data_IF_986430783898
#
_entry.id   IF_986430783898
#
_cell.length_a   1.000
_cell.length_b   1.000
_cell.length_c   1.000
_cell.angle_alpha   90.00
_cell.angle_beta   90.00
_cell.angle_gamma   90.00
#
_symmetry.space_group_name_H-M   'P 1'
#
loop_
_entity.id
_entity.type
_entity.pdbx_description
1 polymer ?
#
# COMPACT_ATOMS: atom_id res chain seq x y z
N UNK A 1 14.24 -14.41 9.47
CA UNK A 1 13.28 -14.27 9.53
C UNK A 1 12.53 -14.98 10.65
N UNK A 2 12.72 -16.21 10.84
CA UNK A 2 11.99 -17.11 11.99
C UNK A 2 12.14 -16.83 13.15
N UNK A 3 13.11 -15.61 13.82
CA UNK A 3 13.37 -15.39 15.15
C UNK A 3 12.15 -14.03 14.84
N UNK A 4 12.83 -13.01 14.24
CA UNK A 4 11.54 -11.77 14.73
C UNK A 4 10.40 -12.01 14.34
N UNK A 5 9.70 -13.16 13.28
CA UNK A 5 8.50 -13.57 13.92
C UNK A 5 7.62 -14.20 14.96
N UNK A 6 8.72 -15.37 15.31
CA UNK A 6 8.67 -16.22 16.04
C UNK A 6 8.78 -15.96 17.70
N UNK A 7 10.15 -15.26 17.45
CA UNK A 7 10.48 -15.30 18.96
C UNK A 7 10.17 -13.59 19.40
N UNK A 8 10.37 -12.79 18.54
CA UNK A 8 9.60 -11.51 19.17
C UNK A 8 8.40 -11.04 18.96
N UNK A 9 7.69 -12.12 18.19
CA UNK A 9 6.06 -11.82 17.98
C UNK A 9 5.73 -10.96 16.81
N UNK A 10 6.71 -10.36 16.00
CA UNK A 10 6.47 -9.04 14.94
C UNK A 10 6.60 -9.41 13.70
N UNK A 11 5.12 -8.98 13.61
CA UNK A 11 4.73 -8.98 11.57
C UNK A 11 5.21 -8.20 10.96
N UNK A 12 5.76 -6.98 11.54
CA UNK A 12 5.99 -5.32 10.81
C UNK A 12 7.21 -5.58 9.60
N UNK A 13 7.91 -6.77 9.90
CA UNK A 13 8.78 -7.73 8.80
C UNK A 13 8.09 -8.07 7.54
N UNK A 14 6.89 -8.52 7.70
CA UNK A 14 6.25 -8.83 6.44
C UNK A 14 5.96 -7.57 5.07
N UNK A 15 5.97 -6.12 6.28
CA UNK A 15 6.17 -5.17 4.98
C UNK A 15 7.60 -5.17 4.28
N UNK A 16 8.09 -5.86 4.87
CA UNK A 16 9.78 -5.75 4.12
C UNK A 16 9.62 -6.29 2.63
N UNK A 17 8.40 -7.07 2.25
CA UNK A 17 8.13 -7.82 1.28
C UNK A 17 7.67 -6.88 0.04
N UNK A 18 8.28 -6.30 -0.43
CA UNK A 18 8.12 -5.10 -1.37
C UNK A 18 8.71 -5.37 -2.94
N UNK A 19 9.64 -6.51 -3.01
CA UNK A 19 10.15 -6.52 -4.11
C UNK A 19 9.40 -6.75 -5.44
N UNK A 20 9.78 -6.67 -6.71
CA UNK A 20 9.34 -7.05 -7.76
C UNK A 20 9.18 -8.26 -7.87
N UNK A 21 8.23 -9.10 -8.15
CA UNK A 21 7.85 -11.19 -8.08
C UNK A 21 8.61 -11.43 -8.94
N UNK A 22 8.66 -11.16 -10.28
CA UNK A 22 9.45 -11.43 -11.20
C UNK A 22 11.44 -11.29 -11.09
N UNK A 23 11.64 -10.80 -10.14
CA UNK A 23 13.69 -10.82 -9.53
C UNK A 23 13.52 -10.70 -8.84
N UNK A 24 12.64 -11.90 -7.84
CA UNK A 24 12.83 -12.32 -6.98
C UNK A 24 13.31 -14.01 -6.26
N UNK A 25 14.31 -14.39 -5.94
CA UNK A 25 14.37 -15.72 -5.70
C UNK A 25 13.03 -16.64 -5.28
N UNK A 26 12.72 -17.23 -6.39
CA UNK A 26 11.59 -18.39 -6.39
C UNK A 26 11.72 -19.09 -5.51
N UNK A 27 12.69 -19.78 -5.13
CA UNK A 27 12.98 -20.96 -3.74
C UNK A 27 12.95 -20.09 -2.27
N UNK A 28 12.36 -18.98 -2.36
CA UNK A 28 12.41 -18.30 -0.51
C UNK A 28 11.02 -18.17 -0.69
N UNK A 29 10.56 -18.76 0.28
CA UNK A 29 9.18 -18.79 1.05
C UNK A 29 7.65 -17.66 0.84
N UNK A 30 7.27 -17.36 0.63
CA UNK A 30 6.53 -16.23 -0.08
C UNK A 30 6.59 -15.24 1.04
N UNK A 31 6.56 -15.35 2.19
CA UNK A 31 6.56 -14.76 3.87
C UNK A 31 7.89 -13.84 4.05
N UNK A 32 8.83 -14.61 3.07
CA UNK A 32 10.35 -14.28 3.86
C UNK A 32 11.23 -13.30 2.84
N UNK A 33 11.39 -12.30 3.00
CA UNK A 33 11.91 -11.24 2.38
C UNK A 33 13.36 -11.79 1.52
N UNK A 34 13.16 -11.16 -0.29
CA UNK A 34 14.64 -11.64 -0.51
C UNK A 34 15.56 -10.09 -0.94
N UNK A 35 16.38 -10.46 0.89
CA UNK A 35 17.51 -9.39 0.62
C UNK A 35 18.44 -9.06 -0.47
N UNK A 36 18.80 -10.12 -1.19
CA UNK A 36 19.55 -10.17 -2.36
C UNK A 36 18.86 -9.54 -3.83
N UNK A 37 17.24 -9.18 -3.84
CA UNK A 37 16.86 -8.16 -4.54
C UNK A 37 17.39 -6.82 -4.29
N UNK A 38 17.33 -6.40 -3.30
CA UNK A 38 17.97 -5.23 -1.95
C UNK A 38 19.41 -5.08 -2.37
N UNK A 39 20.51 -5.55 -3.74
CA UNK A 39 21.41 -5.21 -2.84
C UNK A 39 22.41 -4.29 -3.99
N UNK A 40 21.79 -3.36 -4.89
CA UNK A 40 21.83 -2.46 -5.23
C UNK A 40 21.31 -0.99 -4.55
N UNK A 41 22.27 -0.17 -4.67
CA UNK A 41 21.92 1.26 -4.18
C UNK A 41 20.97 1.65 -4.58
N UNK A 42 19.90 2.06 -3.99
CA UNK A 42 18.41 2.66 -4.89
C UNK A 42 17.81 1.69 -5.78
N UNK A 43 17.71 0.66 -5.29
CA UNK A 43 17.23 -1.26 -5.76
C UNK A 43 16.00 -1.11 -5.03
N UNK A 44 15.48 -0.72 -3.83
CA UNK A 44 14.66 -0.84 -3.12
C UNK A 44 13.39 -0.57 -3.42
N UNK A 45 12.49 -0.95 -4.22
CA UNK A 45 10.97 -0.41 -4.46
C UNK A 45 10.36 -0.11 -3.40
N UNK A 46 9.94 0.96 -3.21
CA UNK A 46 8.99 1.49 -2.22
C UNK A 46 7.99 1.45 -2.29
N UNK A 47 7.27 -0.13 -1.40
CA UNK A 47 5.43 0.04 -1.50
C UNK A 47 4.97 -0.55 -0.23
N UNK A 48 5.55 0.03 0.95
CA UNK A 48 5.42 -0.81 2.21
C UNK A 48 4.53 0.28 3.13
N UNK A 49 3.50 0.17 3.70
CA UNK A 49 2.89 1.31 4.76
C UNK A 49 3.15 1.09 6.06
N UNK A 50 3.85 -0.33 6.16
CA UNK A 50 4.09 -0.71 7.77
C UNK A 50 5.73 -0.16 7.82
N UNK A 51 6.56 1.47 6.76
CA UNK A 51 7.34 1.49 7.47
C UNK A 51 7.10 2.14 8.52
N UNK A 52 7.54 1.91 10.05
CA UNK A 52 8.63 3.06 10.55
C UNK A 52 9.53 2.27 11.51
N UNK A 53 10.80 2.41 10.85
CA UNK A 53 12.17 1.93 11.71
C UNK A 53 11.85 3.18 12.89
N UNK A 54 11.35 4.30 12.85
CA UNK A 54 11.58 5.46 13.43
C UNK A 54 10.32 6.59 13.76
N UNK A 55 9.25 6.17 13.52
CA UNK A 55 7.74 6.89 13.88
C UNK A 55 6.47 6.02 14.06
N UNK A 56 5.91 5.73 14.94
CA UNK A 56 4.53 4.87 15.20
C UNK A 56 3.87 4.98 13.72
N UNK A 57 3.15 4.28 13.05
CA UNK A 57 2.74 3.99 12.08
C UNK A 57 1.32 4.73 11.71
N UNK A 58 1.07 5.37 11.15
CA UNK A 58 -0.54 6.25 11.17
C UNK A 58 -1.73 5.63 11.06
N UNK A 59 -1.21 4.11 10.91
CA UNK A 59 -2.47 3.44 10.96
C UNK A 59 -2.35 2.51 11.95
N UNK A 60 -2.80 1.64 12.81
CA UNK A 60 -3.01 0.50 13.91
C UNK A 60 -4.37 -0.12 14.05
N UNK A 61 -4.45 -0.98 13.34
CA UNK A 61 -5.35 -1.83 13.21
C UNK A 61 -5.90 -2.68 14.63
N UNK A 62 -4.83 -2.56 15.66
CA UNK A 62 -5.21 -2.86 17.25
C UNK A 62 -5.51 -1.76 17.88
N UNK A 63 -5.47 -0.66 17.45
CA UNK A 63 -5.75 0.69 18.86
C UNK A 63 -4.74 1.30 19.93
N UNK A 64 -3.85 0.27 19.79
CA UNK A 64 -2.65 0.27 20.49
C UNK A 64 -2.74 -0.50 21.42
N UNK A 65 -3.91 -1.66 21.58
CA UNK A 65 -4.00 -2.86 22.13
C UNK A 65 -2.64 -4.02 21.88
N UNK A 66 -1.90 -4.33 22.88
CA UNK A 66 -0.98 -4.90 22.91
C UNK A 66 -1.67 -6.84 22.84
N UNK A 67 -1.95 -6.97 21.20
CA UNK A 67 -1.78 -8.70 21.72
C UNK A 67 -0.71 -9.34 21.31
N UNK A 68 -0.33 -10.49 21.97
CA UNK A 68 0.62 -11.59 21.55
C UNK A 68 0.24 -12.79 20.74
N UNK A 69 0.53 -12.64 19.63
CA UNK A 69 -0.23 -13.53 18.38
C UNK A 69 0.33 -15.06 19.14
N UNK A 70 0.32 -16.39 18.72
CA UNK A 70 0.77 -17.56 18.41
C UNK A 70 1.28 -17.52 16.86
N UNK A 71 2.83 -17.56 17.01
CA UNK A 71 3.40 -17.61 15.85
C UNK A 71 4.07 -18.95 15.83
N UNK A 72 4.16 -19.71 14.95
CA UNK A 72 4.67 -20.77 14.85
C UNK A 72 4.84 -20.85 13.32
N UNK A 73 5.77 -21.95 13.13
CA UNK A 73 5.99 -22.86 11.61
C UNK A 73 5.99 -23.95 11.57
N UNK A 74 5.38 -24.58 10.20
CA UNK A 74 5.52 -25.65 9.98
C UNK A 74 6.23 -26.01 8.74
N UNK A 75 6.11 -27.61 8.22
CA UNK A 75 6.74 -28.24 7.10
C UNK A 75 8.34 -27.45 6.81
N UNK A 76 9.25 -27.97 8.03
CA UNK A 76 10.48 -27.39 8.29
C UNK A 76 10.77 -25.96 7.91
N UNK A 77 9.60 -25.65 8.38
CA UNK A 77 9.86 -23.69 8.57
C UNK A 77 9.75 -23.73 7.00
N UNK A 78 9.07 -23.82 6.33
CA UNK A 78 8.74 -23.42 5.04
C UNK A 78 6.83 -22.88 4.75
N UNK A 79 6.13 -23.45 6.47
CA UNK A 79 4.92 -22.28 6.04
C UNK A 79 4.75 -21.79 7.51
N UNK A 80 4.04 -20.75 7.27
CA UNK A 80 4.04 -19.64 8.40
C UNK A 80 2.40 -20.21 9.06
N UNK A 81 2.21 -19.75 10.23
CA UNK A 81 1.12 -20.49 10.77
C UNK A 81 0.70 -19.31 11.88
N UNK A 82 -0.44 -18.82 11.36
CA UNK A 82 -1.09 -17.42 12.36
C UNK A 82 -2.63 -17.60 12.48
N UNK A 83 -2.73 -16.86 13.41
CA UNK A 83 -4.77 -16.74 13.14
C UNK A 83 -4.26 -15.46 12.64
N UNK A 84 -5.76 -15.33 12.14
CA UNK A 84 -6.62 -13.89 10.95
C UNK A 84 -7.69 -13.91 11.01
N UNK A 85 -8.49 -12.84 10.64
CA UNK A 85 -9.87 -12.77 10.45
C UNK A 85 -9.72 -12.26 9.25
N UNK A 86 -10.59 -12.72 8.62
CA UNK A 86 -10.96 -12.86 6.89
C UNK A 86 -12.07 -11.34 6.81
N UNK A 87 -11.75 -10.82 6.54
CA UNK A 87 -12.04 -9.37 6.22
C UNK A 87 -13.25 -9.08 5.21
N UNK A 88 -13.15 -9.49 3.94
CA UNK A 88 -13.42 -9.31 2.53
C UNK A 88 -12.53 -10.34 1.06
N UNK A 89 -13.15 -10.08 -0.09
CA UNK A 89 -12.52 -11.23 -1.08
C UNK A 89 -12.25 -9.34 -1.75
N UNK A 90 -11.25 -9.85 -2.65
CA UNK A 90 -11.12 -8.38 -3.75
C UNK A 90 -12.14 -8.86 -5.16
N UNK A 91 -12.66 -7.88 -5.58
CA UNK A 91 -13.56 -8.06 -6.35
C UNK A 91 -12.94 -7.41 -8.13
N UNK A 92 -12.33 -6.46 -7.76
CA UNK A 92 -11.74 -5.65 -9.12
C UNK A 92 -10.91 -4.82 -8.84
N UNK A 93 -9.54 -5.33 -9.13
CA UNK A 93 -8.54 -4.68 -9.99
C UNK A 93 -7.68 -3.49 -10.48
N UNK A 94 -7.77 -2.45 -10.55
CA UNK A 94 -7.25 -1.55 -11.16
C UNK A 94 -5.56 -1.86 -11.74
N UNK A 95 -5.13 -0.61 -12.71
CA UNK A 95 -4.00 -0.46 -13.12
C UNK A 95 -3.06 -0.56 -12.46
N UNK A 96 -1.52 -0.80 -12.12
CA UNK A 96 -0.53 -0.74 -11.73
C UNK A 96 -0.02 0.99 -11.80
N UNK A 97 0.14 1.52 -10.65
CA UNK A 97 0.47 2.60 -10.70
C UNK A 97 2.23 2.97 -11.08
N UNK A 98 2.66 3.79 -11.72
CA UNK A 98 4.16 4.05 -12.28
C UNK A 98 4.43 4.06 -11.70
N UNK A 99 5.70 3.00 -11.58
CA UNK A 99 6.93 3.22 -10.37
C UNK A 99 7.90 4.48 -10.65
N UNK A 100 9.39 4.84 -10.23
CA UNK A 100 10.04 5.45 -10.72
C UNK A 100 11.01 4.52 -11.09
N UNK A 101 11.53 4.18 -12.77
CA UNK A 101 12.50 3.72 -13.64
C UNK A 101 13.13 5.03 -14.74
N UNK A 102 13.69 6.05 -13.99
CA UNK A 102 14.17 7.21 -14.66
C UNK A 102 13.66 7.56 -16.10
N UNK A 103 12.24 7.56 -15.73
CA UNK A 103 11.34 7.56 -16.85
C UNK A 103 11.14 9.68 -17.03
N UNK A 104 11.26 9.83 -18.31
CA UNK A 104 10.61 10.86 -18.48
C UNK A 104 9.30 11.59 -17.45
N UNK A 105 9.81 12.57 -16.56
CA UNK A 105 8.64 13.33 -15.96
C UNK A 105 7.29 13.24 -16.45
N UNK A 106 7.22 14.17 -17.89
CA UNK A 106 5.89 14.07 -18.18
C UNK A 106 5.23 13.04 -18.83
N UNK A 107 5.86 11.94 -19.26
CA UNK A 107 5.14 10.56 -19.40
C UNK A 107 5.23 9.76 -18.01
N UNK A 108 5.86 10.27 -16.82
CA UNK A 108 5.14 9.73 -15.83
C UNK A 108 4.16 10.28 -15.37
N UNK A 109 3.74 11.71 -15.32
CA UNK A 109 2.61 12.10 -15.57
C UNK A 109 1.09 12.07 -15.87
N UNK A 110 1.31 11.69 -17.23
CA UNK A 110 0.42 10.86 -18.55
C UNK A 110 -0.12 9.66 -17.82
N UNK A 111 1.02 8.76 -17.38
CA UNK A 111 0.52 7.38 -17.03
C UNK A 111 0.21 7.05 -15.76
N UNK A 112 0.21 8.32 -14.73
CA UNK A 112 -0.62 7.95 -13.72
C UNK A 112 -1.72 9.21 -13.54
N UNK A 113 -1.90 9.68 -14.82
CA UNK A 113 -3.72 10.74 -14.83
C UNK A 113 -4.53 8.88 -15.21
N UNK A 114 -3.52 8.51 -16.49
CA UNK A 114 -4.43 7.72 -16.84
C UNK A 114 -4.99 6.18 -15.73
N UNK A 115 -3.70 5.89 -15.16
CA UNK A 115 -4.39 5.51 -13.92
C UNK A 115 -5.24 5.80 -12.92
N UNK A 116 -5.15 6.64 -12.58
CA UNK A 116 -5.90 7.57 -11.52
C UNK A 116 -7.61 7.35 -12.12
N UNK A 117 -7.53 7.60 -13.56
CA UNK A 117 -8.92 8.02 -14.72
C UNK A 117 -9.21 6.41 -13.96
N UNK A 118 -8.47 5.24 -14.47
CA UNK A 118 -9.25 4.13 -14.52
C UNK A 118 -9.50 3.68 -13.07
N UNK A 119 -8.59 3.82 -12.04
CA UNK A 119 -9.06 3.31 -10.03
C UNK A 119 -10.66 4.38 -10.26
N UNK A 120 -10.62 5.44 -10.71
CA UNK A 120 -11.80 6.23 -10.41
C UNK A 120 -13.00 5.29 -10.91
N UNK A 121 -12.97 4.93 -12.21
CA UNK A 121 -14.00 3.98 -13.13
C UNK A 121 -13.76 3.04 -12.22
N UNK A 122 -13.59 2.27 -11.38
CA UNK A 122 -13.31 0.83 -10.90
C UNK A 122 -14.97 1.27 -9.63
N UNK A 123 -14.98 2.43 -9.31
CA UNK A 123 -15.72 2.67 -7.83
C UNK A 123 -17.08 2.54 -8.50
N UNK A 124 -18.27 1.49 -6.96
CA UNK A 124 -19.46 1.45 -7.27
C UNK A 124 -20.39 2.86 -7.90
N UNK A 125 -21.09 2.88 -8.79
CA UNK A 125 -22.16 3.89 -9.16
C UNK A 125 -22.90 4.29 -8.49
N UNK A 126 -22.83 3.73 -7.08
CA UNK A 126 -23.79 4.74 -6.02
C UNK A 126 -22.86 6.12 -5.34
N UNK A 127 -23.72 6.35 -4.73
CA UNK A 127 -22.82 7.57 -4.35
C UNK A 127 -22.09 7.74 -2.68
N UNK A 128 -22.63 6.75 -2.06
CA UNK A 128 -22.20 6.70 -0.67
C UNK A 128 -20.99 5.45 -0.52
N UNK A 129 -19.82 5.74 -0.34
CA UNK A 129 -18.97 4.58 0.86
C UNK A 129 -19.65 3.75 1.57
N UNK A 130 -18.72 2.40 1.41
CA UNK A 130 -20.01 1.63 2.52
C UNK A 130 -19.73 1.59 4.05
N UNK A 131 -19.10 2.96 4.37
CA UNK A 131 -19.63 3.43 5.50
C UNK A 131 -20.22 4.85 5.95
N UNK A 132 -21.00 5.41 4.68
CA UNK A 132 -21.57 6.30 4.62
C UNK A 132 -20.66 7.43 4.06
N UNK A 133 -19.06 7.78 3.96
CA UNK A 133 -18.55 8.83 3.53
C UNK A 133 -18.99 9.19 2.38
N UNK A 134 -18.89 10.35 1.48
CA UNK A 134 -18.62 10.36 0.02
C UNK A 134 -17.78 9.64 -0.49
N UNK A 135 -17.95 9.04 -1.64
CA UNK A 135 -17.26 8.03 -2.78
C UNK A 135 -16.12 8.85 -2.94
N UNK A 136 -15.98 10.22 -3.67
CA UNK A 136 -14.90 11.17 -3.76
C UNK A 136 -13.85 11.67 -2.75
N UNK A 137 -14.40 11.58 -1.62
CA UNK A 137 -13.77 11.79 -0.43
C UNK A 137 -13.05 10.82 0.03
N UNK A 138 -13.58 9.31 0.28
CA UNK A 138 -13.08 8.19 0.68
C UNK A 138 -12.21 7.68 -0.18
N UNK A 139 -12.21 7.91 -1.83
CA UNK A 139 -11.30 7.85 -2.84
C UNK A 139 -10.44 8.23 -2.95
N UNK A 140 -9.85 9.95 -2.75
CA UNK A 140 -8.81 10.74 -2.36
C UNK A 140 -7.99 10.05 -1.35
N UNK A 141 -8.55 9.90 -0.01
CA UNK A 141 -8.31 9.68 1.24
C UNK A 141 -7.36 7.91 0.73
N UNK A 142 -8.00 7.28 -0.16
CA UNK A 142 -7.07 5.95 -0.20
C UNK A 142 -6.17 6.26 -1.14
N UNK A 143 -5.82 6.98 -2.30
CA UNK A 143 -5.42 7.26 -3.00
C UNK A 143 -3.88 7.97 -2.34
N UNK A 144 -4.59 9.21 -1.57
CA UNK A 144 -3.17 10.18 -0.97
C UNK A 144 -2.96 8.99 0.25
N UNK A 145 -3.50 7.94 0.54
CA UNK A 145 -2.48 7.03 1.83
C UNK A 145 -3.42 7.86 3.00
N UNK A 146 -4.14 8.32 3.36
CA UNK A 146 -4.60 9.68 4.27
C UNK A 146 -3.88 10.52 4.68
N UNK A 147 -2.70 11.03 3.80
CA UNK A 147 -1.22 11.89 4.66
C UNK A 147 -1.34 12.99 3.59
N UNK A 148 -1.19 14.02 4.01
CA UNK A 148 -0.42 15.31 3.45
C UNK A 148 0.22 15.22 2.84
N UNK A 149 0.37 15.86 1.25
CA UNK A 149 1.19 15.51 0.37
C UNK A 149 2.10 16.23 -0.61
N UNK A 150 2.40 17.30 0.29
CA UNK A 150 3.24 18.85 0.16
C UNK A 150 2.29 19.33 -0.98
N UNK A 151 3.10 20.98 -1.20
CA UNK A 151 2.49 21.74 -2.04
C UNK A 151 3.77 21.79 -3.16
N UNK A 152 3.14 22.07 -4.53
CA UNK A 152 4.13 22.38 -5.46
C UNK A 152 4.22 24.33 -5.35
N UNK A 153 5.33 24.70 -5.98
CA UNK A 153 6.80 24.31 -6.26
C UNK A 153 7.20 23.76 -5.00
N UNK A 154 7.01 23.57 -3.97
CA UNK A 154 7.88 23.21 -2.31
C UNK A 154 7.44 21.83 -2.00
N UNK A 155 7.53 20.86 -2.36
CA UNK A 155 7.20 19.47 -2.36
C UNK A 155 7.65 18.80 -0.67
N UNK A 156 8.45 19.08 -0.53
CA UNK A 156 9.19 19.24 1.04
C UNK A 156 8.78 20.01 1.91
N UNK A 157 7.45 20.74 1.77
CA UNK A 157 6.43 20.96 2.65
C UNK A 157 5.46 20.37 3.29
N UNK A 158 5.44 18.76 3.03
CA UNK A 158 5.15 17.93 3.20
C UNK A 158 5.77 17.34 4.88
N UNK A 159 5.44 17.42 6.02
CA UNK A 159 6.57 17.87 6.99
C UNK A 159 6.41 15.84 7.75
N UNK A 160 6.37 15.51 7.01
CA UNK A 160 6.49 13.84 7.48
C UNK A 160 4.97 12.97 7.22
N UNK A 161 4.87 11.56 7.79
CA UNK A 161 3.63 10.92 7.49
C UNK A 161 2.60 11.42 8.50
N UNK A 162 2.18 13.09 8.09
CA UNK A 162 0.87 13.36 8.70
C UNK A 162 -0.11 13.34 8.21
N UNK A 163 -1.76 13.05 8.54
CA UNK A 163 -2.40 12.38 8.47
C UNK A 163 -3.76 13.76 7.99
N UNK A 164 -4.04 13.69 7.14
CA UNK A 164 -5.35 14.69 6.44
C UNK A 164 -6.09 14.72 7.75
N UNK A 165 -5.69 16.50 8.07
CA UNK A 165 -7.17 17.01 9.03
C UNK A 165 -8.23 17.10 8.65
N UNK A 166 -9.40 17.83 9.26
CA UNK A 166 -10.90 18.11 8.60
C UNK A 166 -10.77 19.37 7.74
N UNK A 167 -9.90 20.53 7.35
CA UNK A 167 -9.67 21.37 6.31
C UNK A 167 -9.28 20.72 5.31
N UNK A 168 -7.94 19.50 5.19
CA UNK A 168 -7.65 19.09 3.90
C UNK A 168 -8.60 17.67 3.38
N UNK A 169 -9.43 17.49 4.05
CA UNK A 169 -10.47 16.54 3.75
C UNK A 169 -11.60 17.40 3.26
N UNK A 170 -11.96 18.43 3.25
CA UNK A 170 -13.00 19.48 2.53
C UNK A 170 -12.26 20.11 1.31
N UNK A 171 -10.99 19.67 1.01
CA UNK A 171 -10.37 20.26 0.21
C UNK A 171 -10.00 19.02 -0.69
N UNK A 172 -10.33 17.97 -0.86
CA UNK A 172 -10.22 17.14 -1.12
C UNK A 172 -11.03 16.93 -3.11
N UNK A 173 -11.98 17.46 -2.43
CA UNK A 173 -13.12 17.82 -3.69
C UNK A 173 -12.27 19.03 -5.45
N UNK A 174 -11.37 19.65 -4.72
CA UNK A 174 -10.74 20.26 -5.52
C UNK A 174 -9.97 19.52 -6.79
N UNK A 175 -9.50 17.88 -6.05
CA UNK A 175 -8.79 16.96 -6.98
C UNK A 175 -9.53 16.17 -7.93
N UNK A 176 -11.23 16.97 -8.10
CA UNK A 176 -11.76 16.01 -9.24
C UNK A 176 -11.74 17.17 -10.22
N UNK A 177 -11.49 18.41 -10.22
CA UNK A 177 -11.01 19.62 -11.28
C UNK A 177 -10.00 19.12 -11.62
N UNK A 178 -9.96 19.48 -13.04
CA UNK A 178 -8.51 19.93 -13.47
C UNK A 178 -7.33 20.00 -13.23
N UNK A 179 -7.43 21.48 -13.04
CA UNK A 179 -6.62 21.90 -12.03
C UNK A 179 -5.97 21.56 -10.89
N UNK A 180 -6.66 21.04 -10.31
CA UNK A 180 -6.26 19.98 -8.58
C UNK A 180 -6.04 19.07 -9.15
N UNK A 181 -6.10 18.19 -10.27
CA UNK A 181 -5.52 17.20 -10.95
C UNK A 181 -4.53 17.36 -11.09
N UNK A 182 -4.03 18.64 -12.06
CA UNK A 182 -2.96 18.65 -12.23
C UNK A 182 -1.86 19.24 -11.50
N UNK A 183 -2.34 19.87 -10.23
CA UNK A 183 -1.18 20.40 -9.23
C UNK A 183 -0.92 19.07 -8.44
N UNK A 184 -1.82 18.46 -8.14
CA UNK A 184 -1.12 16.64 -7.50
C UNK A 184 -0.21 16.52 -7.91
N UNK A 185 -0.24 15.59 -9.02
CA UNK A 185 0.57 15.14 -10.36
C UNK A 185 1.76 15.84 -10.39
N UNK A 186 1.84 17.25 -10.60
CA UNK A 186 3.07 17.81 -10.39
C UNK A 186 4.01 17.85 -9.48
N UNK A 187 3.21 17.98 -8.29
CA UNK A 187 3.52 17.80 -6.91
C UNK A 187 4.34 16.37 -6.71
N UNK A 188 3.69 15.53 -7.39
CA UNK A 188 4.44 14.11 -7.22
C UNK A 188 5.56 14.18 -7.81
N UNK A 189 5.64 14.74 -9.05
CA UNK A 189 6.29 14.52 -10.57
C UNK A 189 7.63 15.25 -9.66
N UNK A 190 7.65 16.40 -8.53
CA UNK A 190 8.61 16.93 -8.63
C UNK A 190 8.99 16.09 -6.84
N UNK A 191 8.47 15.66 -6.43
CA UNK A 191 9.15 14.41 -5.27
C UNK A 191 9.28 13.25 -5.83
N UNK A 192 9.94 12.88 -6.77
CA UNK A 192 10.28 12.18 -7.42
C UNK A 192 11.92 11.90 -8.04
N UNK A 193 12.12 13.50 -8.28
CA UNK A 193 13.36 13.35 -8.38
C UNK A 193 14.06 13.27 -7.49
N UNK A 194 15.48 12.81 -7.95
CA UNK A 194 16.88 11.92 -7.22
C UNK A 194 16.91 12.87 -6.01
N UNK A 195 17.21 14.50 -5.87
CA UNK A 195 17.19 15.64 -4.76
C UNK A 195 16.12 15.18 -3.58
N UNK A 196 14.83 14.91 -3.80
CA UNK A 196 13.82 14.65 -3.54
C UNK A 196 13.03 12.92 -2.82
N UNK A 197 13.85 11.97 -3.53
CA UNK A 197 13.31 10.68 -3.25
C UNK A 197 13.70 9.98 -1.78
N UNK A 198 14.20 11.05 -0.58
CA UNK A 198 14.56 10.84 0.65
C UNK A 198 13.63 11.55 1.24
N UNK A 199 12.23 11.95 0.76
CA UNK A 199 11.53 12.70 1.39
C UNK A 199 9.76 11.82 1.09
N UNK A 200 10.47 10.66 1.04
CA UNK A 200 9.07 9.51 1.91
C UNK A 200 7.81 10.18 1.83
N UNK A 201 7.25 10.36 0.35
CA UNK A 201 5.29 9.85 0.56
C UNK A 201 4.75 9.68 -0.48
N UNK A 202 5.15 8.77 -1.81
CA UNK A 202 4.64 8.44 -2.95
C UNK A 202 4.52 6.75 -2.22
N UNK A 203 3.31 6.49 -1.44
CA UNK A 203 3.26 5.37 -1.21
C UNK A 203 2.27 4.34 -2.45
N UNK A 204 1.53 5.04 -3.11
CA UNK A 204 0.83 4.55 -4.23
C UNK A 204 1.70 3.75 -5.62
N UNK A 205 3.12 4.00 -5.54
CA UNK A 205 3.43 3.72 -6.59
C UNK A 205 4.28 1.85 -6.37
N UNK A 206 3.71 1.38 -7.76
CA UNK A 206 3.98 0.24 -7.85
C UNK A 206 2.64 -0.33 -7.15
N UNK A 207 1.71 0.42 -6.59
CA UNK A 207 0.56 -0.70 -6.27
C UNK A 207 -0.32 -0.37 -7.04
N UNK A 208 -1.78 -1.26 -6.83
CA UNK A 208 -2.55 -1.09 -7.82
C UNK A 208 -4.15 -0.79 -6.87
N UNK A 209 -5.13 -0.58 -7.33
CA UNK A 209 -6.23 0.14 -6.75
C UNK A 209 -7.23 -1.18 -6.78
N UNK A 210 -7.83 -1.56 -5.51
CA UNK A 210 -8.98 -2.55 -5.59
C UNK A 210 -10.11 -1.93 -5.28
N UNK A 211 -11.45 -2.23 -5.35
CA UNK A 211 -12.22 -3.22 -4.68
C UNK A 211 -12.56 -4.02 -4.53
N UNK A 212 -13.39 -4.47 -3.15
CA UNK A 212 -13.77 -5.70 -2.72
C UNK A 212 -14.95 -6.07 -2.49
N UNK A 213 -15.22 -7.41 -2.44
CA UNK A 213 -16.86 -7.86 -3.23
C UNK A 213 -18.18 -7.56 -1.97
N UNK A 214 -17.58 -6.62 -1.09
CA UNK A 214 -18.61 -5.98 0.12
C UNK A 214 -18.68 -4.51 -0.33
N UNK A 215 -17.58 -3.84 -1.19
CA UNK A 215 -17.61 -2.45 -1.39
C UNK A 215 -16.42 -1.60 -0.71
N UNK A 216 -15.79 -2.34 -0.14
CA UNK A 216 -14.57 -1.52 0.44
C UNK A 216 -13.48 -1.11 -1.12
N UNK A 217 -12.35 -0.53 -0.37
CA UNK A 217 -11.52 0.25 -1.47
C UNK A 217 -9.91 0.23 -1.20
N UNK A 218 -9.39 -0.26 -1.85
CA UNK A 218 -7.95 0.10 -1.24
C UNK A 218 -6.87 -0.37 -2.49
N UNK A 219 -5.30 0.37 -2.06
CA UNK A 219 -4.00 0.01 -2.56
C UNK A 219 -3.44 -1.06 -2.38
N UNK A 220 -3.11 -2.01 -3.23
CA UNK A 220 -2.81 -3.30 -2.85
C UNK A 220 -1.46 -3.26 -3.65
N UNK A 221 -0.59 -4.82 -3.32
CA UNK A 221 0.70 -4.76 -4.18
C UNK A 221 0.17 -5.34 -5.74
N UNK A 222 1.39 -4.96 -6.52
CA UNK A 222 1.19 -5.18 -7.98
C UNK A 222 0.46 -6.56 -8.26
N UNK A 223 0.45 -7.95 -7.40
CA UNK A 223 0.50 -9.08 -7.36
C UNK A 223 -0.98 -9.53 -7.20
N UNK A 224 -1.51 -8.43 -6.83
CA UNK A 224 -3.00 -8.20 -6.44
C UNK A 224 -4.00 -8.67 -7.83
N UNK A 225 -4.97 -9.64 -7.49
CA UNK A 225 -5.98 -10.20 -8.32
C UNK A 225 -7.05 -10.17 -7.46
N UNK A 226 -8.26 -10.16 -8.45
CA UNK A 226 -9.57 -10.91 -8.23
C UNK A 226 -9.69 -12.28 -7.24
N UNK A 227 -10.55 -12.27 -6.35
CA UNK A 227 -10.82 -13.44 -5.11
C UNK A 227 -9.66 -13.54 -4.19
N UNK A 228 -8.36 -12.97 -4.59
CA UNK A 228 -7.38 -12.38 -3.31
C UNK A 228 -8.24 -12.21 -2.10
N UNK A 229 -8.00 -12.54 -1.05
CA UNK A 229 -8.74 -12.69 0.52
C UNK A 229 -7.67 -11.61 1.09
N UNK A 230 -8.90 -10.30 1.61
CA UNK A 230 -8.11 -8.85 2.59
C UNK A 230 -8.81 -9.60 3.79
N UNK A 231 -7.20 -9.88 4.84
CA UNK A 231 -7.37 -10.25 6.34
C UNK A 231 -6.64 -8.93 6.90
N UNK A 232 -6.84 -9.20 8.68
CA UNK A 232 -6.07 -8.98 9.56
C UNK A 232 -5.94 -9.91 10.41
N UNK A 233 -4.32 -10.05 9.96
CA UNK A 233 -3.31 -11.17 10.84
C UNK A 233 -3.26 -10.75 12.23
N UNK A 234 -3.56 -11.21 13.07
CA UNK A 234 -3.69 -11.06 14.76
C UNK A 234 -1.98 -10.36 14.99
N UNK A 235 -1.57 -9.86 15.85
CA UNK A 235 -0.41 -9.31 15.77
C UNK A 235 0.24 -7.84 14.78
N UNK A 236 -0.78 -7.98 13.76
CA UNK A 236 -0.42 -6.97 12.38
C UNK A 236 -0.99 -6.16 12.39
N UNK A 237 0.15 -5.02 12.05
CA UNK A 237 -0.76 -3.36 12.49
C UNK A 237 -1.61 -2.66 11.15
N UNK A 238 -1.39 -3.78 10.01
CA UNK A 238 -1.78 -3.79 8.46
C UNK A 238 -2.81 -4.95 7.92
N UNK A 239 -3.77 -4.61 7.19
CA UNK A 239 -4.97 -5.27 6.64
C UNK A 239 -3.76 -6.28 5.70
N UNK A 240 -3.77 -7.61 5.52
CA UNK A 240 -2.94 -8.45 4.12
C UNK A 240 -4.25 -8.99 3.26
N UNK A 241 -2.82 -8.79 1.85
CA UNK A 241 -3.61 -9.83 1.02
C UNK A 241 -2.93 -11.33 0.68
N UNK A 242 -4.01 -12.48 0.99
CA UNK A 242 -3.29 -13.80 0.89
C UNK A 242 -4.38 -14.29 -0.24
N UNK A 243 -3.59 -15.19 -1.09
CA UNK A 243 -4.18 -16.37 -2.17
C UNK A 243 -4.52 -17.43 -1.97
N UNK A 244 -5.84 -18.32 -1.79
CA UNK A 244 -5.84 -19.64 -1.52
C UNK A 244 -5.01 -20.40 -2.47
N UNK A 245 -4.83 -21.84 -1.83
CA UNK A 245 -3.86 -22.79 -2.56
C UNK A 245 -4.77 -24.06 -2.18
N UNK A 246 -5.10 -24.03 -1.77
CA UNK A 246 -6.14 -24.99 -1.44
C UNK A 246 -5.78 -25.29 0.12
N UNK A 247 -4.77 -26.29 0.89
CA UNK A 247 -4.27 -26.12 2.22
C UNK A 247 -3.89 -25.37 2.71
N UNK A 248 -3.24 -24.28 2.18
CA UNK A 248 -2.64 -23.31 2.77
C UNK A 248 -2.82 -21.72 1.82
N UNK A 249 -1.81 -20.52 2.38
CA UNK A 249 -2.24 -19.51 1.88
C UNK A 249 -0.79 -19.36 1.53
N UNK A 250 -0.78 -18.34 -0.35
CA UNK A 250 0.21 -17.51 -0.35
C UNK A 250 0.09 -16.13 0.06
N UNK A 251 0.82 -15.59 0.47
CA UNK A 251 1.02 -14.23 0.74
C UNK A 251 1.42 -13.50 -0.07
N UNK A 252 0.60 -12.31 -0.59
CA UNK A 252 0.40 -11.63 -1.95
C UNK A 252 1.63 -10.37 -1.29
N UNK A 253 1.40 -9.65 -0.26
CA UNK A 253 1.30 -8.40 0.56
C UNK A 253 1.11 -8.16 1.49
N UNK A 254 0.79 -6.61 2.11
CA UNK A 254 0.59 -5.86 2.55
C UNK A 254 -0.40 -4.73 2.21
N UNK A 255 -1.61 -3.99 3.25
CA UNK A 255 -1.73 -2.64 2.67
C UNK A 255 -1.24 -1.71 3.48
#
# INVERSE_FOLDING_TARGET
MRAALVEDGNLDCLGLISEDRELRNEKLNCWVPDFGAHNEPFSDYITSLTKPIFSPPPYDASLRHKFSPSISTDNDDSTLVLKGLVVDSVQKVGEKAPGWKGQDTSKWVDTMRSVLSEWRSLLPGDSHYRTGEEYYQSFWRTVLVDLKQGEHPNPSSAIGAQRLDDLDKQELIRLDTPEGLETLLNTWAACIQIEYRQLRLIEQFNRRFFVTTTGYFGLGPTELEPDDVICVLLGGSVAYALRDNGDTWRYIGEW
#
